data_IF_282964944867
#
_entry.id   IF_282964944867
#
_cell.length_a   1.000
_cell.length_b   1.000
_cell.length_c   1.000
_cell.angle_alpha   90.00
_cell.angle_beta   90.00
_cell.angle_gamma   90.00
#
_symmetry.space_group_name_H-M   'P 1'
#
loop_
_entity.id
_entity.type
_entity.pdbx_description
1 polymer ?
#
# COMPACT_ATOMS: atom_id res chain seq x y z
N UNK A 1 28.63 -23.46 -36.88
CA UNK A 1 28.24 -23.12 -35.10
C UNK A 1 29.96 -22.29 -34.77
N UNK A 2 29.36 -20.97 -34.73
CA UNK A 2 30.75 -20.07 -33.54
C UNK A 2 30.76 -21.38 -32.20
N UNK A 3 31.48 -21.75 -31.36
CA UNK A 3 31.63 -22.07 -30.22
C UNK A 3 32.26 -21.04 -29.69
N UNK A 4 32.64 -19.99 -28.87
CA UNK A 4 33.05 -18.88 -28.07
C UNK A 4 33.39 -19.76 -27.04
N UNK A 5 34.61 -19.05 -26.32
CA UNK A 5 34.98 -19.79 -25.01
C UNK A 5 35.07 -18.88 -24.11
N UNK A 6 33.42 -18.62 -22.89
CA UNK A 6 33.74 -18.47 -21.89
C UNK A 6 34.04 -18.94 -20.72
N UNK A 7 34.89 -17.87 -20.27
CA UNK A 7 35.54 -18.02 -19.24
C UNK A 7 35.05 -16.93 -17.71
N UNK A 8 34.06 -18.19 -17.44
CA UNK A 8 33.45 -17.33 -16.02
C UNK A 8 34.50 -17.56 -14.64
N UNK A 9 34.31 -16.04 -13.74
CA UNK A 9 34.61 -16.44 -12.05
C UNK A 9 33.74 -16.34 -11.53
N UNK A 10 33.47 -17.36 -10.86
CA UNK A 10 32.60 -17.44 -9.87
C UNK A 10 32.98 -17.25 -8.02
N UNK A 11 32.70 -17.20 -7.51
CA UNK A 11 32.79 -16.56 -6.34
C UNK A 11 32.79 -17.90 -5.71
N UNK A 12 33.25 -18.37 -4.73
CA UNK A 12 34.04 -19.89 -3.94
C UNK A 12 32.75 -20.31 -3.73
N UNK A 13 32.09 -19.73 -2.69
CA UNK A 13 30.43 -19.98 -2.33
C UNK A 13 29.64 -20.27 -3.18
N UNK A 14 29.37 -19.36 -4.49
CA UNK A 14 28.56 -19.87 -5.95
C UNK A 14 29.03 -20.87 -6.16
N UNK A 15 30.40 -21.49 -6.38
CA UNK A 15 30.56 -22.39 -7.12
C UNK A 15 30.20 -23.61 -5.93
N UNK A 16 30.70 -23.31 -5.03
CA UNK A 16 30.35 -24.99 -4.20
C UNK A 16 28.42 -24.95 -4.23
N UNK A 17 27.66 -24.35 -4.19
CA UNK A 17 26.15 -24.16 -4.52
C UNK A 17 26.00 -24.84 -5.77
N UNK A 18 26.68 -24.47 -7.06
CA UNK A 18 26.32 -25.09 -8.57
C UNK A 18 27.08 -27.11 -8.33
N UNK A 19 28.19 -26.60 -7.49
CA UNK A 19 28.29 -28.07 -7.35
C UNK A 19 27.42 -29.08 -6.36
N UNK A 20 27.18 -28.53 -5.51
CA UNK A 20 26.22 -29.11 -4.92
C UNK A 20 25.14 -29.93 -5.14
N UNK A 21 24.75 -28.60 -6.30
CA UNK A 21 23.76 -29.17 -6.93
C UNK A 21 23.32 -29.91 -7.87
N UNK A 22 24.80 -29.69 -8.51
CA UNK A 22 25.22 -30.88 -9.92
C UNK A 22 25.13 -32.01 -9.22
N UNK A 23 25.81 -32.70 -8.19
CA UNK A 23 26.17 -33.73 -7.74
C UNK A 23 24.57 -34.46 -7.35
N UNK A 24 23.59 -33.62 -6.52
CA UNK A 24 22.23 -34.26 -6.47
C UNK A 24 21.29 -34.26 -7.77
N UNK A 25 21.65 -33.84 -8.95
CA UNK A 25 20.25 -33.82 -10.38
C UNK A 25 21.59 -34.30 -11.92
N UNK A 26 22.54 -34.07 -11.44
CA UNK A 26 23.72 -34.18 -12.00
C UNK A 26 24.50 -35.35 -12.13
N UNK A 27 24.79 -36.42 -11.68
CA UNK A 27 25.94 -36.90 -11.02
C UNK A 27 26.73 -37.53 -11.90
N UNK A 28 27.74 -36.88 -11.90
CA UNK A 28 29.22 -37.13 -13.21
C UNK A 28 29.12 -36.38 -14.13
N UNK A 29 28.17 -35.05 -14.35
CA UNK A 29 28.45 -34.27 -15.10
C UNK A 29 29.35 -32.93 -15.12
N UNK A 30 30.01 -32.62 -15.92
CA UNK A 30 30.73 -31.53 -15.46
C UNK A 30 30.13 -30.12 -15.55
N UNK A 31 31.08 -29.16 -14.07
CA UNK A 31 30.41 -27.77 -13.44
C UNK A 31 29.70 -27.24 -15.00
N UNK A 32 30.54 -27.09 -15.87
CA UNK A 32 30.11 -26.04 -17.34
C UNK A 32 28.66 -26.74 -17.80
N UNK A 33 28.61 -28.41 -17.88
CA UNK A 33 27.11 -28.38 -18.02
C UNK A 33 26.08 -27.88 -16.44
N UNK A 34 26.65 -27.92 -15.89
CA UNK A 34 25.81 -27.94 -14.50
C UNK A 34 25.03 -26.40 -14.65
N UNK A 35 26.06 -25.56 -15.36
CA UNK A 35 25.83 -23.96 -15.49
C UNK A 35 24.85 -23.65 -16.41
N UNK A 36 25.64 -24.16 -17.81
CA UNK A 36 24.06 -24.42 -18.96
C UNK A 36 23.08 -24.97 -18.76
N UNK A 37 22.98 -26.22 -17.82
CA UNK A 37 21.34 -26.36 -17.72
C UNK A 37 20.75 -25.48 -16.55
N UNK A 38 21.52 -25.10 -15.90
CA UNK A 38 20.88 -24.23 -14.80
C UNK A 38 20.46 -22.71 -15.87
N UNK A 39 21.21 -21.93 -16.68
CA UNK A 39 21.03 -21.03 -17.49
C UNK A 39 19.97 -21.72 -18.49
N UNK A 40 20.04 -23.03 -19.05
CA UNK A 40 18.81 -22.90 -20.13
C UNK A 40 17.45 -23.05 -19.32
N UNK A 41 17.51 -23.58 -17.67
CA UNK A 41 16.18 -23.67 -17.36
C UNK A 41 15.84 -22.83 -16.64
N UNK A 42 16.55 -21.50 -16.20
CA UNK A 42 16.16 -20.25 -16.17
C UNK A 42 16.03 -19.25 -17.23
N UNK A 43 16.24 -19.66 -18.43
CA UNK A 43 16.20 -19.15 -19.79
C UNK A 43 15.13 -19.90 -20.60
N UNK A 44 15.26 -21.16 -20.40
CA UNK A 44 14.18 -21.97 -21.52
C UNK A 44 12.25 -22.07 -21.01
N UNK A 45 12.18 -20.93 -19.76
CA UNK A 45 11.09 -20.05 -19.40
C UNK A 45 11.39 -19.43 -20.37
N UNK A 46 10.25 -18.89 -21.11
CA UNK A 46 9.90 -18.04 -22.05
C UNK A 46 9.78 -16.05 -21.02
N UNK A 47 9.68 -15.31 -21.39
CA UNK A 47 9.05 -13.67 -21.09
C UNK A 47 9.36 -14.14 -19.49
N UNK A 48 9.99 -13.78 -18.23
CA UNK A 48 9.49 -13.89 -17.07
C UNK A 48 8.37 -13.74 -16.30
N UNK A 49 7.45 -13.02 -16.90
CA UNK A 49 5.58 -13.19 -16.88
C UNK A 49 5.44 -14.30 -17.15
N UNK A 50 5.89 -15.36 -17.92
CA UNK A 50 5.30 -16.61 -18.41
C UNK A 50 5.98 -18.00 -16.63
N UNK A 51 5.31 -17.78 -15.91
CA UNK A 51 5.26 -18.30 -14.75
C UNK A 51 5.05 -20.13 -15.27
N UNK A 52 6.07 -21.11 -14.90
CA UNK A 52 5.96 -22.41 -15.23
C UNK A 52 5.46 -23.39 -13.93
N UNK A 53 4.48 -23.44 -14.18
CA UNK A 53 3.93 -24.25 -13.36
C UNK A 53 4.50 -25.89 -13.35
N UNK A 54 5.44 -26.32 -12.02
CA UNK A 54 5.63 -27.74 -11.73
C UNK A 54 4.99 -28.54 -11.98
N UNK A 55 5.31 -29.99 -12.42
CA UNK A 55 4.58 -31.05 -12.69
C UNK A 55 3.79 -31.50 -11.15
N UNK A 56 4.75 -31.46 -9.94
CA UNK A 56 4.03 -31.45 -8.70
C UNK A 56 2.87 -30.62 -8.68
N UNK A 57 2.76 -29.38 -8.82
CA UNK A 57 1.83 -28.26 -8.38
C UNK A 57 0.84 -28.42 -9.73
N UNK A 58 0.93 -28.74 -10.31
CA UNK A 58 0.13 -29.65 -11.77
C UNK A 58 -0.95 -30.43 -11.24
N UNK A 59 -0.36 -31.41 -11.05
CA UNK A 59 -0.85 -32.68 -10.55
C UNK A 59 -1.51 -32.24 -8.75
N UNK A 60 -1.42 -31.25 -7.99
CA UNK A 60 -1.40 -30.77 -6.61
C UNK A 60 -3.42 -30.04 -7.41
N UNK A 61 -2.98 -29.14 -8.24
CA UNK A 61 -3.87 -28.83 -8.78
C UNK A 61 -5.35 -29.24 -9.18
N UNK A 62 -4.70 -30.57 -10.24
CA UNK A 62 -5.25 -31.52 -10.98
C UNK A 62 -6.57 -32.50 -9.72
N UNK A 63 -5.83 -32.56 -8.52
CA UNK A 63 -6.42 -33.16 -7.32
C UNK A 63 -7.23 -32.66 -6.55
N UNK A 64 -7.53 -31.11 -6.76
CA UNK A 64 -8.16 -29.98 -5.96
C UNK A 64 -9.59 -30.15 -6.58
N UNK A 65 -9.56 -30.67 -7.80
CA UNK A 65 -10.74 -30.74 -8.48
C UNK A 65 -12.07 -32.46 -7.81
N UNK A 66 -11.79 -33.19 -7.69
CA UNK A 66 -12.30 -34.17 -7.21
C UNK A 66 -12.77 -33.72 -5.66
N UNK A 67 -11.50 -33.22 -4.90
CA UNK A 67 -12.16 -32.41 -3.63
C UNK A 67 -13.34 -31.38 -3.31
N UNK A 68 -13.22 -30.87 -4.58
CA UNK A 68 -13.96 -29.63 -4.89
C UNK A 68 -15.46 -30.46 -4.79
N UNK A 69 -15.47 -30.84 -5.76
CA UNK A 69 -16.63 -31.90 -6.45
C UNK A 69 -17.19 -32.34 -5.41
N UNK A 70 -16.52 -33.50 -4.34
CA UNK A 70 -17.08 -33.69 -3.50
C UNK A 70 -17.59 -33.09 -2.45
N UNK A 71 -17.15 -31.43 -2.02
CA UNK A 71 -17.62 -30.26 -1.29
C UNK A 71 -18.56 -29.68 -1.70
N UNK A 72 -18.85 -30.31 -2.77
CA UNK A 72 -20.26 -29.08 -3.76
C UNK A 72 -19.83 -27.48 -3.77
N UNK A 73 -18.21 -27.35 -3.76
CA UNK A 73 -18.13 -26.05 -4.32
C UNK A 73 -18.02 -26.03 -5.85
N UNK A 74 -17.72 -25.05 -6.61
CA UNK A 74 -17.76 -24.96 -8.05
C UNK A 74 -16.89 -25.08 -8.57
N UNK A 75 -16.36 -25.82 -9.82
CA UNK A 75 -15.07 -26.53 -10.27
C UNK A 75 -14.70 -25.96 -11.96
N UNK A 76 -15.75 -24.81 -12.03
CA UNK A 76 -15.16 -24.21 -13.22
C UNK A 76 -13.87 -23.48 -13.52
N UNK A 77 -13.25 -22.67 -12.42
CA UNK A 77 -11.64 -22.36 -12.43
C UNK A 77 -10.98 -23.15 -12.72
N UNK A 78 -11.07 -24.41 -12.07
CA UNK A 78 -10.21 -25.77 -11.70
C UNK A 78 -10.34 -26.28 -12.97
N UNK A 79 -11.23 -26.51 -13.59
CA UNK A 79 -11.55 -27.17 -14.93
C UNK A 79 -10.95 -26.44 -16.07
N UNK A 80 -10.76 -24.91 -16.32
CA UNK A 80 -10.55 -24.37 -17.13
C UNK A 80 -8.69 -24.02 -16.76
N UNK A 81 -8.06 -24.18 -15.50
CA UNK A 81 -6.73 -24.18 -15.19
C UNK A 81 -6.10 -25.65 -15.96
N UNK A 82 -6.91 -26.49 -15.58
CA UNK A 82 -6.32 -28.32 -15.58
C UNK A 82 -6.54 -28.15 -17.15
N UNK A 83 -7.44 -27.73 -18.03
CA UNK A 83 -7.57 -27.58 -19.20
C UNK A 83 -6.40 -26.82 -19.64
N UNK A 84 -6.41 -25.51 -19.49
CA UNK A 84 -4.93 -24.60 -20.04
C UNK A 84 -3.67 -25.63 -19.90
N UNK A 85 -3.40 -26.16 -18.30
CA UNK A 85 -2.30 -27.19 -18.44
C UNK A 85 -2.07 -28.12 -19.24
N UNK A 86 -3.24 -28.73 -20.02
CA UNK A 86 -3.21 -29.77 -21.24
C UNK A 86 -2.53 -29.31 -22.55
N UNK A 87 -3.22 -27.52 -22.54
CA UNK A 87 -3.02 -27.30 -23.78
C UNK A 87 -2.32 -26.15 -23.82
N UNK A 88 -0.89 -26.10 -23.01
CA UNK A 88 -0.26 -25.50 -22.83
C UNK A 88 -0.26 -24.31 -22.21
N UNK A 89 -1.40 -23.90 -21.89
CA UNK A 89 -2.21 -22.76 -21.42
C UNK A 89 -1.98 -22.13 -20.21
N UNK A 90 -0.33 -22.05 -19.83
CA UNK A 90 -0.62 -22.03 -17.53
C UNK A 90 -1.05 -20.48 -17.63
N UNK A 91 -0.85 -19.33 -18.29
CA UNK A 91 -1.46 -18.46 -17.98
C UNK A 91 -3.07 -18.30 -17.76
N UNK A 92 -3.95 -19.26 -17.78
CA UNK A 92 -5.04 -19.40 -17.67
C UNK A 92 -5.16 -19.34 -16.36
N UNK A 93 -4.38 -20.04 -15.52
CA UNK A 93 -4.25 -19.92 -13.89
C UNK A 93 -4.29 -18.36 -13.13
N UNK A 94 -3.55 -17.31 -13.96
CA UNK A 94 -3.62 -15.93 -13.45
C UNK A 94 -4.92 -14.88 -13.88
N UNK A 95 -5.61 -15.19 -14.54
CA UNK A 95 -6.91 -14.92 -15.62
C UNK A 95 -8.42 -15.78 -14.28
N UNK A 96 -7.90 -17.07 -13.92
CA UNK A 96 -9.41 -17.55 -13.54
C UNK A 96 -8.74 -17.09 -12.07
N UNK A 97 -7.62 -17.22 -11.11
CA UNK A 97 -7.41 -16.91 -10.17
C UNK A 97 -7.58 -15.54 -9.70
N UNK A 98 -7.48 -14.42 -10.31
CA UNK A 98 -7.15 -12.99 -10.32
C UNK A 98 -6.41 -12.53 -10.25
N UNK A 99 -5.25 -12.86 -10.54
CA UNK A 99 -3.88 -12.02 -10.40
C UNK A 99 -3.14 -12.56 -8.96
N UNK A 100 -3.80 -13.41 -8.89
CA UNK A 100 -2.77 -14.16 -7.74
C UNK A 100 -1.39 -14.31 -7.45
N UNK A 101 -1.15 -14.99 -9.02
CA UNK A 101 0.10 -14.70 -9.03
C UNK A 101 1.00 -13.85 -9.70
N UNK A 102 0.25 -12.93 -10.31
CA UNK A 102 0.91 -11.51 -10.64
C UNK A 102 0.43 -10.15 -9.62
N UNK A 103 0.90 -10.22 -8.37
CA UNK A 103 0.59 -9.20 -7.54
C UNK A 103 0.97 -7.53 -8.24
N UNK A 104 0.15 -6.52 -8.31
CA UNK A 104 0.84 -5.43 -7.49
C UNK A 104 1.30 -5.54 -6.78
N UNK A 105 2.69 -5.64 -6.86
CA UNK A 105 3.79 -5.51 -5.51
C UNK A 105 3.53 -4.35 -5.09
N UNK A 106 2.57 -4.47 -3.84
CA UNK A 106 2.53 -3.24 -2.52
C UNK A 106 3.62 -3.45 -2.29
N UNK A 107 4.32 -2.73 -1.67
CA UNK A 107 5.62 -2.82 -1.27
C UNK A 107 5.53 -2.33 0.09
N UNK A 108 6.13 -3.21 1.02
CA UNK A 108 5.91 -3.45 2.03
C UNK A 108 5.81 -1.91 2.95
N UNK A 109 6.57 -1.17 2.62
CA UNK A 109 6.67 0.70 3.09
C UNK A 109 5.13 1.14 2.60
N UNK A 110 4.28 1.32 1.70
CA UNK A 110 2.77 1.71 1.36
C UNK A 110 2.33 0.72 2.29
N UNK A 111 1.86 -0.44 2.92
CA UNK A 111 1.11 -1.70 3.75
C UNK A 111 1.54 -0.46 5.45
N UNK A 112 2.59 -0.05 5.82
CA UNK A 112 3.34 0.04 6.63
C UNK A 112 2.57 1.41 6.87
N UNK A 113 2.91 2.01 5.88
CA UNK A 113 2.03 3.62 6.16
C UNK A 113 1.17 3.78 5.91
N UNK A 114 -0.12 2.90 5.44
CA UNK A 114 -1.48 2.91 5.75
C UNK A 114 -1.77 2.57 6.82
N UNK A 115 -1.10 1.12 7.69
CA UNK A 115 -1.82 0.60 8.56
C UNK A 115 -1.40 2.21 9.81
N UNK A 116 -0.17 2.81 9.95
CA UNK A 116 0.17 3.59 10.86
C UNK A 116 -0.86 4.94 10.40
N UNK A 117 -1.50 5.21 9.58
CA UNK A 117 -2.28 6.23 9.33
C UNK A 117 -3.44 5.67 9.94
N UNK A 118 -3.87 4.45 9.74
CA UNK A 118 -5.42 3.98 10.28
C UNK A 118 -5.34 4.20 11.69
N UNK A 119 -4.14 3.53 12.09
CA UNK A 119 -3.60 3.68 13.74
C UNK A 119 -3.93 4.71 14.50
N UNK A 120 -2.76 6.52 13.97
CA UNK A 120 -3.42 7.48 14.01
C UNK A 120 -4.06 7.84 13.97
N UNK A 121 -5.30 7.64 13.10
CA UNK A 121 -6.28 8.02 13.15
C UNK A 121 -7.78 7.45 14.00
N UNK A 122 -7.46 6.60 14.04
CA UNK A 122 -8.47 5.13 15.17
C UNK A 122 -8.26 6.20 16.40
N UNK A 123 -6.81 6.33 16.66
CA UNK A 123 -6.19 6.92 18.12
C UNK A 123 -6.83 8.37 18.40
N UNK A 124 -6.69 9.07 17.80
CA UNK A 124 -7.00 10.64 17.29
C UNK A 124 -8.78 10.67 17.40
N UNK A 125 -10.09 10.15 16.47
CA UNK A 125 -11.03 9.69 17.20
C UNK A 125 -11.49 9.62 18.17
N UNK A 126 -10.94 8.15 18.86
CA UNK A 126 -11.32 8.09 19.79
C UNK A 126 -11.04 8.48 20.89
N UNK A 127 -9.75 9.18 21.26
CA UNK A 127 -9.33 10.48 22.12
C UNK A 127 -10.67 11.38 21.90
N UNK A 128 -10.99 11.98 20.63
CA UNK A 128 -11.62 13.15 20.54
C UNK A 128 -13.06 12.82 21.27
N UNK A 129 -13.55 11.36 21.27
CA UNK A 129 -15.09 11.27 21.24
C UNK A 129 -15.42 11.18 22.48
N UNK A 130 -13.85 10.81 23.32
CA UNK A 130 -13.75 10.15 25.07
C UNK A 130 -14.09 11.71 25.61
N UNK A 131 -13.66 13.45 24.92
CA UNK A 131 -13.64 14.82 25.20
C UNK A 131 -14.89 14.99 25.65
N UNK A 132 -15.04 15.75 27.05
CA UNK A 132 -16.89 16.14 27.14
C UNK A 132 -16.64 17.64 25.88
N UNK A 133 -18.31 18.25 26.23
CA UNK A 133 -18.31 19.13 25.63
C UNK A 133 -17.24 20.90 24.91
N UNK A 134 -16.64 20.57 26.24
CA UNK A 134 -15.87 21.89 26.71
C UNK A 134 -14.47 21.79 25.80
N UNK A 135 -14.02 20.33 25.89
CA UNK A 135 -12.50 19.81 25.31
C UNK A 135 -12.74 19.88 23.79
N UNK A 136 -14.16 19.15 23.51
CA UNK A 136 -15.05 19.26 21.90
C UNK A 136 -14.65 20.32 21.42
N UNK A 137 -15.15 21.37 22.33
CA UNK A 137 -15.33 23.14 21.56
C UNK A 137 -14.40 23.72 21.23
N UNK A 138 -12.65 23.06 22.33
CA UNK A 138 -11.38 23.90 22.81
C UNK A 138 -11.07 23.12 21.15
N UNK A 139 -10.99 21.99 20.97
CA UNK A 139 -10.26 21.40 19.72
C UNK A 139 -11.01 21.83 18.19
N UNK A 140 -11.97 22.14 18.28
CA UNK A 140 -13.03 23.20 17.22
C UNK A 140 -12.78 24.32 16.99
N UNK A 141 -12.38 24.87 17.93
CA UNK A 141 -12.68 26.56 18.51
C UNK A 141 -11.60 27.29 17.07
N UNK A 142 -11.47 28.35 16.22
CA UNK A 142 -11.19 28.92 15.36
C UNK A 142 -10.18 28.89 15.28
N UNK A 143 -8.99 28.66 14.78
CA UNK A 143 -7.26 28.65 14.94
C UNK A 143 -7.25 30.37 14.22
N UNK A 144 -5.84 30.91 14.87
CA UNK A 144 -5.20 32.54 14.14
C UNK A 144 -5.35 32.64 12.79
N UNK A 145 -5.16 31.31 12.05
CA UNK A 145 -4.95 31.09 10.77
C UNK A 145 -6.39 30.86 9.76
N UNK A 146 -7.53 30.71 10.52
CA UNK A 146 -8.66 30.49 9.96
C UNK A 146 -9.44 32.36 10.23
N UNK A 147 -9.63 32.70 10.92
CA UNK A 147 -9.52 34.05 11.42
C UNK A 147 -8.67 34.91 10.18
N UNK A 148 -7.53 34.75 10.09
CA UNK A 148 -7.21 35.67 9.02
C UNK A 148 -8.09 35.22 7.56
N UNK A 149 -8.24 34.04 7.26
CA UNK A 149 -8.53 33.09 5.80
C UNK A 149 -10.36 34.41 5.91
N UNK A 150 -10.77 34.07 6.77
CA UNK A 150 -11.92 34.91 7.24
C UNK A 150 -11.79 36.46 6.85
N UNK A 151 -10.92 36.96 7.79
CA UNK A 151 -10.98 38.61 7.32
C UNK A 151 -10.12 38.76 5.74
N UNK A 152 -9.70 37.80 4.80
CA UNK A 152 -9.07 37.85 3.69
C UNK A 152 -10.17 37.29 2.84
N UNK A 153 -11.62 37.29 3.45
CA UNK A 153 -12.62 36.89 2.22
C UNK A 153 -12.75 35.22 2.10
N UNK A 154 -11.77 34.68 2.50
CA UNK A 154 -11.51 32.75 2.46
C UNK A 154 -12.20 32.10 3.48
N UNK A 155 -12.89 31.62 2.99
CA UNK A 155 -14.09 30.36 4.10
C UNK A 155 -12.63 29.68 4.15
N UNK A 156 -12.44 28.85 5.82
CA UNK A 156 -11.49 28.50 6.62
C UNK A 156 -12.45 26.81 6.30
N UNK A 157 -11.75 25.94 6.12
CA UNK A 157 -11.59 24.48 6.11
C UNK A 157 -12.05 24.30 7.24
N UNK A 158 -13.44 23.37 6.64
CA UNK A 158 -13.99 22.17 7.47
C UNK A 158 -12.81 21.41 8.47
N UNK A 159 -12.82 21.66 10.42
CA UNK A 159 -12.03 20.95 11.20
C UNK A 159 -12.49 19.96 12.00
N UNK A 160 -13.10 19.12 11.05
CA UNK A 160 -13.71 17.60 11.28
C UNK A 160 -12.46 16.17 12.10
N UNK A 161 -12.78 15.81 12.88
CA UNK A 161 -11.91 14.81 13.45
C UNK A 161 -12.20 13.48 13.25
N UNK A 162 -12.17 13.91 11.71
CA UNK A 162 -12.55 12.62 11.19
C UNK A 162 -11.96 11.89 10.20
N UNK A 163 -11.35 10.52 9.74
CA UNK A 163 -10.34 10.60 8.60
C UNK A 163 -11.14 10.36 7.69
N UNK A 164 -11.19 10.94 6.49
CA UNK A 164 -11.48 11.15 5.13
C UNK A 164 -10.91 10.10 4.30
N UNK A 165 -10.56 9.59 4.55
CA UNK A 165 -9.70 8.57 3.39
C UNK A 165 -8.74 8.75 2.79
N UNK A 166 -8.50 8.64 1.63
CA UNK A 166 -7.33 8.53 0.57
C UNK A 166 -8.19 9.09 -0.83
N UNK A 167 -7.51 10.06 -1.50
CA UNK A 167 -8.02 10.73 -2.40
C UNK A 167 -7.90 9.87 -3.85
N UNK A 168 -9.21 8.93 -4.29
CA UNK A 168 -9.41 8.44 -5.27
C UNK A 168 -8.49 8.24 -6.63
N UNK A 169 -8.22 9.98 -7.08
CA UNK A 169 -7.96 10.05 -8.21
C UNK A 169 -6.38 9.69 -8.21
N UNK A 170 -5.94 9.81 -7.08
CA UNK A 170 -4.08 10.13 -6.92
C UNK A 170 -3.49 9.21 -5.97
N UNK A 171 -4.48 8.37 -5.34
CA UNK A 171 -4.21 7.51 -4.14
C UNK A 171 -5.13 6.29 -3.84
N UNK A 172 -5.37 5.89 -5.18
CA UNK A 172 -6.06 4.46 -5.23
C UNK A 172 -5.45 3.42 -3.99
N UNK A 173 -3.73 3.54 -5.09
CA UNK A 173 -3.19 2.31 -4.17
C UNK A 173 -3.54 1.77 -2.37
N UNK A 174 -3.50 3.50 -1.80
CA UNK A 174 -3.40 3.49 -0.58
C UNK A 174 -4.94 3.09 -0.02
N UNK A 175 -5.79 3.41 -0.61
CA UNK A 175 -7.70 3.28 -0.10
C UNK A 175 -7.98 2.29 -0.52
N UNK A 176 -7.12 1.44 -1.92
CA UNK A 176 -7.22 -0.62 -1.97
C UNK A 176 -6.92 -1.27 -0.57
N UNK A 177 -5.44 -0.84 -0.41
CA UNK A 177 -4.67 -1.32 0.79
C UNK A 177 -5.72 -1.07 2.24
N UNK A 178 -6.40 0.17 2.31
CA UNK A 178 -7.04 0.29 3.73
C UNK A 178 -8.23 -0.13 3.71
N UNK A 179 -9.15 -0.57 2.79
CA UNK A 179 -10.32 -1.51 2.30
C UNK A 179 -9.84 -2.72 2.61
N UNK A 180 -8.72 -2.98 1.80
CA UNK A 180 -8.26 -4.70 2.55
C UNK A 180 -8.03 -4.70 4.06
N UNK A 181 -7.31 -4.11 4.56
CA UNK A 181 -7.07 -3.55 6.09
C UNK A 181 -8.33 -4.12 6.64
N UNK A 182 -9.24 -2.84 6.51
CA UNK A 182 -10.56 -3.11 7.02
C UNK A 182 -11.66 -3.90 6.95
N UNK A 183 -11.71 -4.34 5.78
CA UNK A 183 -12.82 -5.31 5.29
C UNK A 183 -12.60 -6.69 5.47
N UNK A 184 -10.99 -7.09 4.88
CA UNK A 184 -11.01 -8.51 4.52
C UNK A 184 -9.62 -8.67 5.76
N UNK A 185 -8.84 -8.13 6.40
CA UNK A 185 -8.67 -8.61 7.49
C UNK A 185 -9.25 -8.33 9.03
N UNK A 186 -10.06 -7.63 8.71
CA UNK A 186 -10.73 -6.95 10.22
C UNK A 186 -10.04 -6.04 11.31
N UNK A 187 -8.73 -5.02 10.59
CA UNK A 187 -8.13 -3.91 11.57
C UNK A 187 -8.97 -3.22 11.21
N UNK A 188 -8.71 -2.50 12.51
CA UNK A 188 -9.41 -1.15 12.49
C UNK A 188 -11.19 -0.75 12.31
N UNK A 189 -12.01 -1.62 13.41
CA UNK A 189 -13.50 -2.21 13.01
C UNK A 189 -13.93 -0.69 13.01
N UNK A 190 -13.88 0.35 13.23
CA UNK A 190 -14.31 2.04 13.08
C UNK A 190 -14.62 2.25 11.85
N UNK A 191 -13.39 1.58 10.86
CA UNK A 191 -13.23 1.98 9.94
C UNK A 191 -14.61 1.14 8.41
N UNK A 192 -14.94 -0.27 8.84
CA UNK A 192 -15.41 -0.76 7.79
C UNK A 192 -16.32 -0.27 7.50
N UNK A 193 -17.16 0.19 8.01
CA UNK A 193 -18.69 1.20 7.13
C UNK A 193 -18.01 2.09 6.06
N UNK A 194 -16.87 2.83 6.17
CA UNK A 194 -16.47 3.92 5.96
C UNK A 194 -16.23 4.49 4.21
N UNK A 195 -16.21 5.16 3.37
CA UNK A 195 -15.43 5.09 2.24
C UNK A 195 -13.93 5.61 2.70
N UNK A 196 -13.18 4.54 1.75
CA UNK A 196 -11.52 5.13 2.75
C UNK A 196 -11.38 5.68 1.36
N UNK A 197 -12.12 6.14 0.23
CA UNK A 197 -11.59 6.98 -1.00
C UNK A 197 -12.23 7.87 -1.41
N UNK A 198 -13.01 8.58 0.13
CA UNK A 198 -13.79 9.87 -0.33
C UNK A 198 -13.10 10.76 0.02
N UNK A 199 -11.97 10.76 0.15
CA UNK A 199 -10.96 12.00 0.33
C UNK A 199 -11.44 13.32 -1.14
N UNK A 200 -11.53 14.10 -0.74
CA UNK A 200 -11.63 14.98 -1.66
C UNK A 200 -10.08 16.40 -2.53
N UNK A 201 -9.16 15.94 -1.68
CA UNK A 201 -8.27 16.79 -1.52
C UNK A 201 -7.07 16.52 -0.72
N UNK A 202 -7.01 14.86 -0.62
CA UNK A 202 -6.14 14.43 0.59
C UNK A 202 -4.60 14.24 -0.05
N UNK A 203 -3.57 15.19 0.19
CA UNK A 203 -2.33 14.42 -0.15
C UNK A 203 -1.32 13.36 0.65
N UNK A 204 -0.73 12.82 -0.10
CA UNK A 204 0.16 12.12 0.83
C UNK A 204 1.24 12.84 1.69
N UNK A 205 1.61 13.90 1.21
CA UNK A 205 2.77 14.69 1.90
C UNK A 205 1.64 15.36 3.26
N UNK A 206 0.53 15.46 3.26
CA UNK A 206 -0.41 15.99 4.46
C UNK A 206 -0.64 14.51 5.49
N UNK A 207 -1.14 13.85 4.64
CA UNK A 207 -0.84 12.57 5.60
C UNK A 207 0.76 12.10 6.34
N UNK A 208 1.49 12.40 5.61
CA UNK A 208 2.96 12.25 6.49
C UNK A 208 3.11 13.19 7.52
N UNK A 209 2.86 14.37 7.39
CA UNK A 209 3.54 15.48 8.47
C UNK A 209 2.56 14.65 9.77
N UNK A 210 1.30 14.42 9.69
CA UNK A 210 0.49 14.18 10.40
C UNK A 210 0.73 13.03 10.97
N UNK A 211 1.48 11.68 10.33
CA UNK A 211 2.01 10.51 10.66
C UNK A 211 3.47 11.15 11.47
N UNK A 212 4.18 12.09 10.85
CA UNK A 212 5.15 12.69 11.54
C UNK A 212 5.53 13.40 13.02
N UNK A 213 3.89 14.35 13.46
CA UNK A 213 3.59 14.34 14.61
C UNK A 213 3.01 13.09 15.23
N UNK A 214 2.53 12.37 15.00
CA UNK A 214 1.88 10.81 15.72
C UNK A 214 3.36 9.95 16.05
N UNK A 215 4.14 10.28 15.57
CA UNK A 215 5.26 9.51 16.03
C UNK A 215 5.65 10.22 16.77
N UNK A 216 5.98 11.39 16.99
CA UNK A 216 6.70 12.28 18.33
C UNK A 216 6.07 11.90 19.25
N UNK A 217 4.83 11.88 19.34
CA UNK A 217 3.46 11.89 20.30
C UNK A 217 3.74 10.24 20.76
N UNK A 218 3.88 9.60 19.90
CA UNK A 218 4.01 7.96 20.23
C UNK A 218 4.44 7.66 21.35
N UNK A 219 5.84 7.83 21.48
CA UNK A 219 6.06 7.24 22.98
C UNK A 219 5.86 7.57 24.73
N UNK A 220 4.69 8.65 24.43
CA UNK A 220 4.07 8.97 25.44
C UNK A 220 2.27 8.78 25.32
N UNK A 221 2.07 8.07 24.45
CA UNK A 221 0.51 7.35 24.41
C UNK A 221 0.64 5.78 24.89
N UNK A 222 2.06 4.90 24.87
CA UNK A 222 2.59 4.04 25.38
C UNK A 222 1.64 3.76 26.63
N UNK A 223 1.33 2.70 27.02
CA UNK A 223 0.46 2.24 28.54
C UNK A 223 -0.64 3.08 28.78
N UNK A 224 -1.33 3.24 27.69
CA UNK A 224 -2.93 3.92 27.70
C UNK A 224 -3.54 5.29 27.93
N UNK A 225 -2.46 6.15 27.91
CA UNK A 225 -2.33 7.58 27.94
C UNK A 225 -3.09 8.02 26.52
N UNK A 226 -3.94 8.69 26.41
CA UNK A 226 -4.78 9.07 25.37
C UNK A 226 -4.07 10.60 25.11
N UNK A 227 -3.98 11.39 23.72
CA UNK A 227 -3.70 12.32 23.17
C UNK A 227 -4.62 13.52 24.02
N UNK A 228 -3.80 15.08 24.33
CA UNK A 228 -4.30 15.68 24.84
C UNK A 228 -5.09 16.48 23.62
N UNK A 229 -6.50 17.47 24.28
CA UNK A 229 -7.26 17.87 23.20
C UNK A 229 -6.22 19.05 22.92
N UNK A 230 -4.88 19.51 22.94
CA UNK A 230 -4.13 20.13 22.51
C UNK A 230 -3.21 19.58 21.47
N UNK A 231 -3.14 18.03 21.56
CA UNK A 231 -2.60 17.30 20.53
C UNK A 231 -3.71 17.14 19.23
N UNK A 232 -4.77 16.31 19.93
CA UNK A 232 -6.11 16.24 18.77
C UNK A 232 -5.77 17.69 17.78
N UNK A 233 -5.76 19.06 18.34
CA UNK A 233 -5.88 20.05 17.27
C UNK A 233 -4.77 19.89 16.26
N UNK A 234 -3.60 20.02 17.09
CA UNK A 234 -2.54 20.63 16.28
C UNK A 234 -2.72 19.03 15.37
N UNK A 235 -3.05 17.47 15.69
CA UNK A 235 -2.71 16.82 14.52
C UNK A 235 -4.19 17.16 13.54
N UNK A 236 -4.92 17.65 13.53
CA UNK A 236 -6.03 17.84 12.57
C UNK A 236 -5.59 19.46 11.88
N UNK A 237 -4.96 20.39 12.43
CA UNK A 237 -4.53 21.56 12.16
C UNK A 237 -3.01 21.32 11.30
N UNK A 238 -2.72 20.32 10.96
CA UNK A 238 -1.59 19.74 10.41
C UNK A 238 -2.60 19.50 9.12
N UNK A 239 -1.95 20.82 8.10
CA UNK A 239 -2.22 20.99 6.66
C UNK A 239 -1.14 21.00 5.77
N UNK A 240 -1.32 20.95 4.70
CA UNK A 240 0.16 21.58 4.02
C UNK A 240 -0.59 23.28 4.11
N UNK A 241 0.70 24.01 4.10
CA UNK A 241 0.03 25.36 4.22
C UNK A 241 0.12 25.90 2.79
N UNK A 242 -1.30 26.78 2.68
CA UNK A 242 -2.32 27.22 1.93
C UNK A 242 -1.47 27.20 0.56
N UNK A 243 -2.92 26.01 -0.18
CA UNK A 243 -2.18 25.59 -1.54
C UNK A 243 -1.37 27.32 -2.24
N UNK A 244 -0.47 26.70 -2.71
CA UNK A 244 -0.03 28.38 -3.90
C UNK A 244 -1.19 28.81 -4.50
N UNK A 245 -2.35 27.96 -4.79
CA UNK A 245 -3.33 28.79 -5.03
C UNK A 245 -4.38 29.57 -4.18
N UNK A 246 -4.40 29.10 -2.80
CA UNK A 246 -5.25 29.81 -2.32
C UNK A 246 -4.35 31.26 -1.85
N UNK A 247 -2.41 31.08 -2.22
CA UNK A 247 -1.89 32.10 -1.42
C UNK A 247 -2.08 33.21 -3.17
N UNK A 248 -2.29 32.92 -4.19
CA UNK A 248 -2.87 33.73 -5.32
C UNK A 248 -4.08 34.37 -5.43
N UNK A 249 -5.15 33.04 -4.74
CA UNK A 249 -6.20 33.95 -4.90
C UNK A 249 -6.35 34.93 -4.07
N UNK A 250 -5.61 34.98 -2.87
CA UNK A 250 -5.86 36.40 -1.93
C UNK A 250 -4.64 37.73 -2.67
N UNK A 251 -3.59 37.76 -3.55
CA UNK A 251 -2.72 38.56 -4.16
C UNK A 251 -3.63 39.43 -4.80
N UNK A 252 -5.03 39.47 -5.39
CA UNK A 252 -5.07 40.55 -5.66
C UNK A 252 -6.00 41.96 -4.63
N UNK A 253 -6.74 41.46 -3.63
CA UNK A 253 -6.83 42.34 -2.55
C UNK A 253 -6.24 42.88 -1.84
N UNK A 254 -4.84 42.29 -1.47
CA UNK A 254 -3.84 43.09 -0.75
C UNK A 254 -3.12 44.25 -1.67
N UNK A 255 -3.58 44.70 -2.51
CA UNK A 255 -3.40 45.43 -3.17
C UNK A 255 -3.73 47.33 -3.55
N UNK A 256 -5.00 47.28 -2.83
CA UNK A 256 -5.74 48.48 -2.14
C UNK A 256 -5.80 48.85 -0.61
N UNK A 257 -4.75 49.11 -0.18
CA UNK A 257 -4.44 50.04 1.08
C UNK A 257 -3.50 51.31 0.19
N UNK A 258 -4.34 52.45 0.94
CA UNK A 258 -3.85 54.19 0.05
C UNK A 258 -2.94 53.93 0.08
N UNK A 259 -1.84 54.84 -0.91
CA UNK A 259 -0.53 55.40 -1.12
C UNK A 259 -1.25 56.83 0.27
N UNK A 260 -0.56 56.99 1.42
CA UNK A 260 -0.34 58.14 2.12
C UNK A 260 0.53 58.96 2.03
N UNK A 261 -0.24 59.96 1.61
CA UNK A 261 0.25 61.36 1.26
C UNK A 261 0.75 62.24 2.36
N UNK A 262 2.56 62.69 2.49
CA UNK A 262 3.22 63.74 2.64
C UNK A 262 4.63 63.79 2.29
#
# INVERSE_FOLDING_TARGET
>A
MKTDRFEMRLEEDFAGRIDAWRDRHMSGASRAMAIRTLIERSLGGGDPSERVFTDGERTIIALMQPLFEKIGAPISDINAIVAGFKSGHTWIADQRMGSLYAPKQSVKADGDFVLEALEAWDIFERAFDALDEEGRASVLAPSERDLRLKEAGAEPPSREVKFAGFYAAREQKFGELAEFLTRSIGYFPRFVDRDMMGAQDTTLHHLQRKLDFYRSIKPRLIGGHQPSPQDIRKFVEIRDGVSWTEIEALRPELKLAPKWSS
#
